data_IF_651431315585
#
_entry.id   IF_651431315585
#
_cell.length_a   1.000
_cell.length_b   1.000
_cell.length_c   1.000
_cell.angle_alpha   90.00
_cell.angle_beta   90.00
_cell.angle_gamma   90.00
#
_symmetry.space_group_name_H-M   'P 1'
#
loop_
_entity.id
_entity.type
_entity.pdbx_description
1 polymer ?
#
# COMPACT_ATOMS: atom_id res chain seq x y z
N UNK A 1 -11.49 -5.25 28.04
CA UNK A 1 -12.06 -6.23 27.31
C UNK A 1 -11.62 -7.38 26.54
N UNK A 2 -12.18 -8.15 25.83
CA UNK A 2 -11.65 -9.28 24.92
C UNK A 2 -12.81 -8.57 23.64
N UNK A 3 -12.46 -8.95 22.46
CA UNK A 3 -12.85 -8.45 21.28
C UNK A 3 -12.52 -9.74 20.28
N UNK A 4 -13.16 -10.15 19.43
CA UNK A 4 -12.86 -11.07 18.14
C UNK A 4 -13.20 -10.26 16.92
N UNK A 5 -12.57 -9.94 16.21
CA UNK A 5 -12.33 -9.40 15.02
C UNK A 5 -11.34 -9.69 13.71
N UNK A 6 -11.92 -10.22 12.52
CA UNK A 6 -11.20 -10.31 11.27
C UNK A 6 -10.01 -9.76 11.30
N UNK A 7 -8.78 -10.73 11.15
CA UNK A 7 -7.38 -9.32 10.70
C UNK A 7 -7.44 -8.36 10.03
N UNK A 8 -8.28 -7.72 8.68
CA UNK A 8 -8.69 -6.68 8.19
C UNK A 8 -8.86 -5.58 9.18
N UNK A 9 -10.31 -6.27 10.17
CA UNK A 9 -10.65 -5.40 11.16
C UNK A 9 -9.76 -4.69 12.16
N UNK A 10 -8.81 -6.29 12.51
CA UNK A 10 -7.73 -5.79 13.56
C UNK A 10 -6.35 -4.19 13.25
N UNK A 11 -6.25 -4.71 11.44
CA UNK A 11 -5.48 -3.58 11.14
C UNK A 11 -6.15 -2.20 11.24
N UNK A 12 -7.19 -2.10 10.95
CA UNK A 12 -7.94 -0.57 11.05
C UNK A 12 -8.07 -0.12 12.19
N UNK A 13 -8.07 -1.15 13.47
CA UNK A 13 -8.10 -0.49 14.91
C UNK A 13 -6.78 -0.29 15.17
N UNK A 14 -5.85 -0.79 14.84
CA UNK A 14 -4.39 -0.45 15.20
C UNK A 14 -4.51 1.11 14.50
N UNK A 15 -4.74 1.36 13.86
CA UNK A 15 -4.70 2.63 12.67
C UNK A 15 -5.35 3.88 13.89
N UNK A 16 -6.50 3.94 13.51
CA UNK A 16 -7.66 4.43 14.76
C UNK A 16 -6.67 4.69 16.15
N UNK A 17 -6.51 3.92 16.84
CA UNK A 17 -5.80 3.82 17.96
C UNK A 17 -4.52 4.87 17.98
N UNK A 18 -3.63 4.50 16.83
CA UNK A 18 -2.65 4.96 16.59
C UNK A 18 -2.69 6.95 15.93
N UNK A 19 -3.49 6.62 15.52
CA UNK A 19 -4.00 8.47 14.78
C UNK A 19 -4.53 9.09 16.02
N UNK A 20 -5.10 8.90 17.04
CA UNK A 20 -5.91 9.32 18.14
C UNK A 20 -4.61 9.48 19.18
N UNK A 21 -4.13 8.46 19.32
CA UNK A 21 -2.58 8.75 20.27
C UNK A 21 -1.47 9.56 19.80
N UNK A 22 -1.29 9.85 18.31
CA UNK A 22 -0.45 10.97 17.57
C UNK A 22 -1.17 12.34 18.20
N UNK A 23 -2.57 12.66 18.47
CA UNK A 23 -3.45 13.79 18.40
C UNK A 23 -3.24 14.14 19.94
N UNK A 24 -3.41 13.16 20.91
CA UNK A 24 -2.82 13.34 22.43
C UNK A 24 -1.49 13.32 22.99
N UNK A 25 -0.29 13.14 21.90
CA UNK A 25 0.80 13.62 21.92
C UNK A 25 1.14 14.66 21.94
N UNK A 26 0.76 15.26 20.87
CA UNK A 26 0.83 16.63 20.37
C UNK A 26 0.09 17.40 21.61
N UNK A 27 -0.99 17.48 22.19
CA UNK A 27 -1.31 18.01 22.88
C UNK A 27 -1.25 17.75 24.68
N UNK A 28 -0.37 16.65 24.78
CA UNK A 28 0.61 16.20 26.09
C UNK A 28 1.65 17.17 26.19
N UNK A 29 2.77 17.63 24.64
CA UNK A 29 3.43 17.74 24.43
C UNK A 29 3.25 19.72 24.67
N UNK A 30 1.98 20.00 24.20
CA UNK A 30 2.03 21.11 24.43
C UNK A 30 1.54 21.89 25.53
N UNK A 31 0.97 20.80 26.59
CA UNK A 31 0.46 21.36 27.70
C UNK A 31 1.71 21.35 28.57
N UNK A 32 2.58 20.77 28.59
CA UNK A 32 3.47 19.93 29.18
C UNK A 32 4.85 21.29 29.22
N UNK A 33 5.28 21.52 27.93
CA UNK A 33 6.17 22.61 27.54
C UNK A 33 6.12 23.88 26.65
N UNK A 34 4.73 24.10 26.17
CA UNK A 34 4.27 25.24 25.97
C UNK A 34 3.41 26.14 26.37
N UNK A 35 3.40 25.48 28.04
CA UNK A 35 2.02 26.36 28.75
C UNK A 35 2.81 27.91 29.02
N UNK A 36 2.47 29.03 28.54
CA UNK A 36 2.67 30.23 28.76
C UNK A 36 2.15 31.42 29.72
N UNK A 37 2.40 31.99 30.97
CA UNK A 37 1.70 32.91 31.92
C UNK A 37 2.10 34.44 31.55
N UNK A 38 1.05 34.94 31.29
CA UNK A 38 1.56 36.62 31.54
C UNK A 38 1.79 37.35 32.68
N UNK A 39 3.10 37.77 32.91
CA UNK A 39 3.36 38.31 34.27
C UNK A 39 2.24 39.36 34.49
N UNK A 40 1.25 39.79 34.18
CA UNK A 40 0.08 40.76 34.69
C UNK A 40 -0.94 40.06 35.01
N UNK A 41 -1.04 38.19 34.89
CA UNK A 41 -2.60 38.09 35.29
C UNK A 41 -2.37 36.69 36.00
N UNK A 42 -1.47 37.00 37.25
CA UNK A 42 -1.30 35.85 38.21
C UNK A 42 -2.31 35.50 38.97
N UNK A 43 -3.86 35.66 38.95
CA UNK A 43 -4.44 35.00 39.63
C UNK A 43 -5.21 34.04 39.15
N UNK A 44 -5.49 32.83 39.84
CA UNK A 44 -5.65 31.19 39.53
C UNK A 44 -4.68 30.75 38.69
N UNK A 45 -3.46 31.07 38.43
CA UNK A 45 -2.62 30.42 37.46
C UNK A 45 -2.36 29.17 37.87
N UNK A 46 -2.43 28.97 39.06
CA UNK A 46 -1.78 27.46 40.14
C UNK A 46 -3.17 26.40 39.56
N UNK A 47 -4.10 26.94 39.82
CA UNK A 47 -5.29 25.97 39.61
C UNK A 47 -5.31 25.79 38.29
N UNK A 48 -5.26 26.84 37.89
CA UNK A 48 -5.29 25.87 35.57
C UNK A 48 -3.62 25.09 35.76
N UNK A 49 -2.99 25.85 35.90
CA UNK A 49 -1.73 24.82 35.73
C UNK A 49 -2.07 23.18 36.30
N UNK A 50 -2.53 22.97 37.60
CA UNK A 50 -2.71 21.81 38.28
C UNK A 50 -3.82 21.16 37.20
N UNK A 51 -4.93 21.95 36.57
CA UNK A 51 -5.93 21.42 35.69
C UNK A 51 -4.99 21.29 34.25
N UNK A 52 -4.35 21.78 33.82
CA UNK A 52 -3.46 21.09 32.65
C UNK A 52 -2.18 20.12 32.80
N UNK A 53 -1.94 20.15 34.01
CA UNK A 53 -0.65 18.94 34.26
C UNK A 53 -1.89 17.62 34.76
N UNK A 54 -3.06 17.67 35.48
CA UNK A 54 -3.98 16.25 35.48
C UNK A 54 -3.93 16.28 34.47
N UNK A 55 -4.78 16.66 33.49
CA UNK A 55 -4.75 16.18 32.00
C UNK A 55 -3.94 15.82 31.04
N UNK A 56 -2.81 16.40 31.28
CA UNK A 56 -1.56 15.99 30.27
C UNK A 56 -1.40 14.85 31.14
N UNK A 57 -1.37 14.23 31.98
CA UNK A 57 -0.80 12.78 32.48
C UNK A 57 -2.21 12.21 32.00
N UNK A 58 -3.08 12.13 32.31
CA UNK A 58 -4.48 11.32 31.61
C UNK A 58 -4.06 11.55 30.23
N UNK A 59 -3.42 12.11 29.35
CA UNK A 59 -3.61 11.88 27.67
C UNK A 59 -1.93 10.95 27.94
N UNK A 60 -1.03 11.17 28.93
CA UNK A 60 -0.05 10.72 28.73
C UNK A 60 0.30 8.88 29.05
N UNK A 61 -0.77 8.24 30.12
CA UNK A 61 -1.69 7.25 30.24
C UNK A 61 -1.87 6.21 29.64
N UNK A 62 -2.72 7.18 28.50
CA UNK A 62 -3.57 6.93 27.20
C UNK A 62 -2.66 6.17 26.48
N UNK A 63 -1.70 7.69 26.18
CA UNK A 63 -0.68 7.34 25.16
C UNK A 63 -0.17 5.95 25.26
N UNK A 64 0.71 5.77 26.56
CA UNK A 64 1.62 4.39 27.06
C UNK A 64 0.70 3.12 26.32
N UNK A 65 -0.54 3.20 27.16
CA UNK A 65 -1.78 1.95 27.18
C UNK A 65 -1.85 1.69 25.65
N UNK A 66 -2.10 2.84 25.21
CA UNK A 66 -2.46 2.85 23.34
C UNK A 66 -1.03 2.19 22.41
N UNK A 67 -0.19 2.93 22.79
CA UNK A 67 1.13 2.21 21.87
C UNK A 67 1.67 1.03 21.96
N UNK A 68 1.02 0.59 23.70
CA UNK A 68 1.41 -1.17 23.62
C UNK A 68 0.55 -1.79 23.01
N UNK A 69 -0.74 -1.07 23.13
CA UNK A 69 -2.03 -1.98 22.66
C UNK A 69 -1.43 -2.40 21.12
N UNK A 70 -1.21 -0.88 20.61
CA UNK A 70 -1.11 -0.74 18.97
C UNK A 70 0.19 -2.30 18.69
N UNK A 71 1.58 -2.13 19.52
CA UNK A 71 2.37 -3.10 19.57
C UNK A 71 1.26 -4.87 19.70
N UNK A 72 0.91 -5.05 20.54
CA UNK A 72 0.42 -6.54 21.04
C UNK A 72 -0.69 -6.84 19.74
N UNK A 73 -1.04 -5.77 18.83
CA UNK A 73 -1.87 -6.25 18.06
C UNK A 73 -1.17 -6.37 16.66
N UNK A 74 -0.15 -5.20 16.16
CA UNK A 74 0.53 -5.94 15.08
C UNK A 74 1.46 -7.00 15.37
N UNK A 75 1.99 -7.58 16.60
CA UNK A 75 2.82 -8.29 16.90
C UNK A 75 1.94 -10.03 16.70
N UNK A 76 0.55 -9.78 17.22
CA UNK A 76 -0.07 -10.47 16.96
C UNK A 76 -0.77 -11.18 15.44
N UNK A 77 -1.25 -9.99 14.96
CA UNK A 77 -1.47 -10.00 12.87
C UNK A 77 0.26 -10.56 12.32
N UNK A 78 1.55 -10.01 12.87
CA UNK A 78 2.44 -10.32 12.45
C UNK A 78 2.44 -12.32 12.18
N UNK A 79 1.90 -12.51 13.66
CA UNK A 79 2.23 -14.31 13.86
C UNK A 79 0.81 -14.81 12.80
N UNK A 80 -0.24 -14.23 13.25
CA UNK A 80 -1.78 -14.51 12.40
C UNK A 80 -0.90 -14.96 10.26
N UNK A 81 -0.47 -13.90 10.48
CA UNK A 81 -0.12 -13.85 8.90
C UNK A 81 1.24 -14.92 8.25
N UNK A 82 1.97 -14.66 9.28
CA UNK A 82 3.34 -16.19 9.04
C UNK A 82 2.20 -17.39 9.02
N UNK A 83 1.55 -17.39 10.02
CA UNK A 83 0.69 -18.94 10.02
C UNK A 83 -0.34 -18.92 9.23
N UNK A 84 -0.70 -17.87 8.08
CA UNK A 84 -1.50 -18.23 7.17
C UNK A 84 -0.57 -17.81 6.07
N UNK A 85 0.65 -18.30 6.06
CA UNK A 85 1.23 -17.79 4.46
C UNK A 85 0.73 -16.63 3.77
N UNK A 86 0.63 -15.34 4.31
CA UNK A 86 -0.42 -14.51 3.48
C UNK A 86 1.04 -13.82 2.78
N UNK A 87 1.94 -13.38 3.58
CA UNK A 87 3.11 -12.64 3.07
C UNK A 87 3.55 -13.67 1.71
N UNK A 88 3.77 -15.29 1.74
CA UNK A 88 4.29 -15.86 0.88
C UNK A 88 3.71 -15.64 -0.84
N UNK A 89 2.10 -15.69 -0.63
CA UNK A 89 0.94 -15.30 -1.17
C UNK A 89 0.95 -14.45 -2.14
N UNK A 90 1.35 -13.35 -1.23
CA UNK A 90 1.02 -11.42 -1.43
C UNK A 90 2.57 -11.57 -2.74
N UNK A 91 3.52 -11.67 -2.42
CA UNK A 91 5.13 -12.30 -3.44
C UNK A 91 4.98 -12.82 -4.40
N UNK A 92 4.07 -14.23 -4.42
CA UNK A 92 3.65 -15.14 -5.62
C UNK A 92 3.11 -14.06 -6.33
N UNK A 93 1.68 -13.66 -5.76
CA UNK A 93 0.88 -12.97 -6.33
C UNK A 93 1.47 -11.28 -7.19
N UNK A 94 2.43 -10.79 -6.94
CA UNK A 94 2.85 -9.90 -6.96
C UNK A 94 4.13 -10.00 -7.94
N UNK A 95 4.76 -11.38 -8.15
CA UNK A 95 5.77 -12.02 -9.12
C UNK A 95 5.06 -12.49 -10.90
N UNK A 96 3.71 -13.01 -10.67
CA UNK A 96 2.56 -13.31 -11.18
C UNK A 96 2.22 -12.31 -11.93
N UNK A 97 1.96 -11.43 -11.16
CA UNK A 97 1.56 -9.76 -11.97
C UNK A 97 2.58 -8.87 -12.84
N UNK A 98 3.38 -9.61 -12.21
CA UNK A 98 4.96 -8.98 -13.17
C UNK A 98 5.03 -9.49 -14.48
N UNK A 99 5.03 -10.77 -14.28
CA UNK A 99 5.37 -11.66 -15.30
C UNK A 99 4.15 -11.49 -16.39
N UNK A 100 2.77 -11.23 -15.86
CA UNK A 100 1.84 -11.34 -16.54
C UNK A 100 1.77 -9.86 -17.33
N UNK A 101 2.36 -8.74 -16.61
CA UNK A 101 2.51 -7.46 -17.35
C UNK A 101 3.36 -7.43 -18.22
N UNK A 102 4.37 -7.43 -18.01
CA UNK A 102 5.86 -7.98 -18.69
C UNK A 102 5.28 -9.12 -20.52
N UNK A 103 4.48 -9.93 -20.52
CA UNK A 103 3.99 -10.83 -21.55
C UNK A 103 2.43 -9.79 -22.56
N UNK A 104 1.63 -9.24 -21.59
CA UNK A 104 0.99 -7.96 -21.82
C UNK A 104 1.85 -7.05 -22.82
N UNK A 105 2.84 -6.45 -22.11
CA UNK A 105 3.80 -5.21 -22.87
C UNK A 105 4.25 -5.69 -24.03
N UNK A 106 4.92 -7.27 -24.16
CA UNK A 106 5.40 -7.53 -25.52
C UNK A 106 4.54 -7.85 -26.56
N UNK A 107 3.24 -8.26 -25.97
CA UNK A 107 2.11 -8.64 -26.79
C UNK A 107 1.71 -7.50 -27.95
N UNK A 108 1.05 -6.27 -26.83
CA UNK A 108 0.67 -5.11 -27.22
C UNK A 108 1.36 -4.29 -28.08
N UNK A 109 2.65 -4.16 -28.03
CA UNK A 109 3.83 -3.73 -28.64
C UNK A 109 4.41 -4.11 -30.08
N UNK A 110 3.48 -5.53 -30.75
CA UNK A 110 3.72 -6.19 -31.55
C UNK A 110 2.32 -5.22 -32.40
N UNK A 111 2.94 -4.02 -32.92
CA UNK A 111 1.99 -3.33 -33.81
C UNK A 111 1.82 -4.37 -35.38
N UNK A 112 0.81 -4.15 -36.45
CA UNK A 112 0.43 -4.17 -37.47
C UNK A 112 1.02 -3.74 -38.36
N UNK A 113 1.86 -3.06 -38.49
CA UNK A 113 2.68 -2.22 -39.28
C UNK A 113 4.06 -2.65 -39.17
N UNK A 114 4.27 -2.90 -38.20
CA UNK A 114 6.02 -4.13 -38.53
C UNK A 114 6.46 -4.74 -39.22
N UNK A 115 7.42 -4.90 -39.50
CA UNK A 115 7.71 -5.54 -40.75
C UNK A 115 8.90 -6.91 -40.48
N UNK A 116 8.40 -8.34 -41.08
CA UNK A 116 8.98 -9.30 -40.34
C UNK A 116 10.27 -8.80 -41.35
N UNK A 117 11.33 -9.63 -40.72
CA UNK A 117 12.82 -9.47 -41.12
C UNK A 117 12.78 -9.99 -42.50
N UNK A 118 12.15 -11.16 -43.16
CA UNK A 118 12.24 -11.52 -43.95
C UNK A 118 11.82 -10.57 -45.58
N UNK A 119 11.28 -9.58 -44.59
CA UNK A 119 10.33 -8.82 -45.72
C UNK A 119 10.77 -7.49 -46.22
N UNK A 120 11.97 -7.35 -45.12
CA UNK A 120 12.52 -6.10 -44.98
C UNK A 120 13.10 -5.35 -46.44
N UNK A 121 13.49 -6.78 -47.45
CA UNK A 121 14.53 -6.09 -48.40
C UNK A 121 13.40 -5.78 -49.87
N UNK A 122 12.21 -5.91 -49.37
CA UNK A 122 10.78 -5.83 -50.08
C UNK A 122 10.00 -4.26 -49.53
N UNK A 123 10.36 -4.19 -48.53
CA UNK A 123 10.18 -2.51 -47.91
C UNK A 123 10.54 -1.48 -49.29
N UNK A 124 9.28 -0.85 -49.65
CA UNK A 124 9.77 0.21 -50.81
C UNK A 124 10.42 1.35 -49.78
N UNK A 125 11.26 2.19 -50.56
CA UNK A 125 12.23 3.24 -49.97
C UNK A 125 11.44 4.02 -50.25
N UNK A 126 10.80 4.44 -49.37
CA UNK A 126 10.02 5.98 -48.86
C UNK A 126 11.24 6.79 -49.42
N UNK A 127 11.31 7.36 -50.13
CA UNK A 127 11.71 8.42 -50.55
C UNK A 127 11.20 9.68 -50.44
N UNK A 128 11.63 10.24 -48.98
CA UNK A 128 11.11 11.36 -48.51
C UNK A 128 10.61 12.30 -49.82
N UNK A 129 10.01 12.54 -50.38
CA UNK A 129 9.89 13.94 -51.05
C UNK A 129 9.32 14.94 -50.26
N UNK A 130 9.84 15.84 -50.04
CA UNK A 130 10.22 17.42 -50.00
C UNK A 130 11.69 17.99 -49.64
N UNK A 131 12.02 18.73 -50.55
CA UNK A 131 13.18 19.72 -49.70
C UNK A 131 13.16 20.75 -49.03
N UNK A 132 14.01 19.35 -48.29
CA UNK A 132 14.61 20.59 -46.60
C UNK A 132 15.70 20.58 -46.76
N UNK A 133 16.70 21.59 -47.67
CA UNK A 133 17.77 21.74 -47.41
C UNK A 133 18.96 21.78 -46.15
N UNK A 134 17.95 22.26 -44.68
CA UNK A 134 18.67 22.18 -43.51
C UNK A 134 18.01 21.56 -42.71
N UNK A 135 17.70 19.97 -42.74
CA UNK A 135 17.08 19.59 -41.89
C UNK A 135 17.99 17.50 -41.77
N UNK A 136 18.04 17.17 -40.73
CA UNK A 136 18.96 15.45 -40.62
C UNK A 136 17.73 15.48 -41.52
N UNK A 137 17.90 14.31 -42.43
CA UNK A 137 17.16 13.01 -43.02
C UNK A 137 16.83 12.54 -41.70
N UNK A 138 15.72 12.34 -41.28
CA UNK A 138 14.64 11.41 -40.44
C UNK A 138 14.85 10.49 -41.26
N UNK A 139 15.46 9.39 -41.67
CA UNK A 139 15.07 8.27 -42.25
C UNK A 139 13.89 7.38 -41.39
N UNK A 140 12.94 7.30 -42.22
CA UNK A 140 11.71 6.82 -41.56
C UNK A 140 12.22 5.34 -40.96
N UNK A 141 12.03 5.11 -39.85
CA UNK A 141 12.76 3.90 -39.04
C UNK A 141 12.11 2.94 -39.34
N UNK A 142 12.35 1.58 -39.99
CA UNK A 142 11.37 0.59 -40.29
C UNK A 142 11.38 -0.47 -39.04
N UNK A 143 10.47 -0.63 -38.18
CA UNK A 143 10.01 -1.35 -37.08
C UNK A 143 10.04 -2.71 -37.40
N UNK A 144 11.15 -3.40 -36.67
CA UNK A 144 10.64 -5.27 -36.91
C UNK A 144 9.74 -6.13 -36.35
N UNK A 145 9.41 -7.06 -36.83
CA UNK A 145 8.31 -7.83 -36.09
C UNK A 145 9.17 -9.29 -35.98
N UNK A 146 10.27 -9.04 -34.84
CA UNK A 146 11.47 -9.98 -34.75
C UNK A 146 10.53 -11.34 -33.88
N UNK A 147 9.79 -11.28 -32.99
CA UNK A 147 8.83 -11.90 -32.18
C UNK A 147 7.72 -13.10 -33.72
N UNK A 148 8.12 -14.33 -33.46
CA UNK A 148 8.01 -15.52 -34.33
C UNK A 148 6.20 -15.72 -34.10
N UNK A 149 4.94 -16.16 -34.65
CA UNK A 149 3.64 -16.57 -34.47
C UNK A 149 3.29 -17.08 -33.09
N UNK A 150 4.74 -18.26 -33.30
CA UNK A 150 5.00 -19.26 -32.22
C UNK A 150 4.55 -18.70 -30.85
N UNK A 151 5.96 -17.67 -30.74
CA UNK A 151 6.20 -17.01 -29.35
C UNK A 151 5.33 -16.43 -29.17
N UNK A 152 4.59 -15.64 -30.12
CA UNK A 152 3.40 -14.52 -29.53
C UNK A 152 2.13 -15.97 -28.94
N UNK A 153 1.84 -16.77 -29.64
CA UNK A 153 0.77 -17.67 -29.37
C UNK A 153 1.88 -18.05 -28.13
N UNK A 154 2.71 -18.92 -27.60
CA UNK A 154 3.35 -18.93 -26.05
C UNK A 154 3.34 -18.05 -25.41
N UNK A 155 3.54 -16.68 -25.49
CA UNK A 155 3.40 -15.34 -24.77
C UNK A 155 1.67 -15.35 -24.66
N UNK A 156 0.71 -15.55 -25.09
CA UNK A 156 -1.21 -15.67 -24.59
C UNK A 156 -1.28 -16.61 -23.43
N UNK A 157 -0.59 -17.34 -23.70
CA UNK A 157 -0.88 -19.28 -23.08
C UNK A 157 0.06 -18.23 -21.70
N UNK A 158 0.84 -17.92 -21.76
CA UNK A 158 1.43 -17.65 -20.49
C UNK A 158 1.04 -16.51 -19.54
N UNK A 159 0.42 -15.49 -20.46
CA UNK A 159 -0.39 -14.22 -19.91
C UNK A 159 -0.94 -14.80 -19.18
N UNK A 160 -2.20 -15.83 -19.80
CA UNK A 160 -3.34 -16.22 -19.23
C UNK A 160 -3.37 -17.09 -17.79
N UNK A 161 -2.04 -17.87 -18.04
CA UNK A 161 -1.62 -18.78 -16.66
C UNK A 161 -1.57 -17.74 -15.41
N UNK A 162 -0.20 -16.41 -15.80
CA UNK A 162 0.31 -16.04 -15.13
C UNK A 162 -0.83 -14.54 -14.67
N UNK A 163 -2.14 -14.60 -15.11
CA UNK A 163 -2.96 -13.65 -14.76
C UNK A 163 -4.09 -14.87 -13.85
N UNK A 164 -4.56 -15.57 -14.24
CA UNK A 164 -5.40 -16.92 -13.12
C UNK A 164 -4.90 -17.39 -12.48
N UNK A 165 -3.28 -17.64 -12.08
CA UNK A 165 -2.57 -17.22 -11.03
C UNK A 165 -2.44 -16.18 -9.72
N UNK A 166 -2.82 -15.24 -10.47
CA UNK A 166 -2.41 -14.21 -9.79
C UNK A 166 -3.81 -13.88 -8.67
N UNK A 167 -5.14 -14.16 -9.37
CA UNK A 167 -6.02 -13.83 -9.05
C UNK A 167 -6.70 -14.89 -7.76
N UNK A 168 -6.21 -16.15 -8.62
CA UNK A 168 -6.50 -17.37 -7.41
C UNK A 168 -6.05 -17.00 -5.92
N UNK A 169 -4.51 -16.57 -6.02
CA UNK A 169 -3.44 -15.88 -4.79
C UNK A 169 -4.28 -14.97 -3.97
N UNK A 170 -4.89 -13.78 -5.00
CA UNK A 170 -5.62 -12.71 -4.14
C UNK A 170 -6.54 -13.08 -3.82
N UNK A 171 -7.08 -13.70 -4.10
CA UNK A 171 -8.65 -14.86 -3.42
C UNK A 171 -8.61 -15.05 -2.15
N UNK A 172 -6.87 -16.53 -2.77
CA UNK A 172 -6.99 -17.27 -1.23
C UNK A 172 -6.46 -16.05 -0.20
N UNK A 173 -5.44 -14.90 -0.61
CA UNK A 173 -5.16 -14.01 0.81
C UNK A 173 -6.20 -13.26 1.26
N UNK A 174 -7.61 -12.77 0.22
CA UNK A 174 -8.92 -12.66 1.11
C UNK A 174 -9.45 -13.28 1.93
N UNK A 175 -9.62 -14.66 1.56
CA UNK A 175 -9.79 -15.24 2.38
C UNK A 175 -9.44 -15.82 3.63
N UNK A 176 -7.94 -15.57 3.71
CA UNK A 176 -7.06 -15.52 4.72
C UNK A 176 -7.22 -14.56 5.59
N UNK A 177 -7.76 -13.63 5.40
CA UNK A 177 -7.52 -11.79 5.79
C UNK A 177 -9.26 -12.38 6.49
N UNK A 178 -10.02 -12.95 6.11
CA UNK A 178 -11.40 -12.88 7.22
C UNK A 178 -11.17 -13.73 8.26
N UNK A 179 -9.88 -14.59 8.58
CA UNK A 179 -9.97 -15.42 9.58
C UNK A 179 -9.83 -14.13 10.81
N UNK A 180 -10.46 -14.70 11.81
CA UNK A 180 -10.73 -13.85 12.72
C UNK A 180 -9.68 -14.29 14.33
N UNK A 181 -9.26 -13.50 15.09
CA UNK A 181 -8.60 -13.03 16.02
C UNK A 181 -8.67 -12.64 16.96
N UNK A 182 -8.60 -13.12 18.24
CA UNK A 182 -9.04 -12.29 19.57
C UNK A 182 -8.20 -11.78 20.57
N UNK A 183 -8.09 -10.26 21.09
CA UNK A 183 -6.72 -9.99 21.46
C UNK A 183 -7.71 -8.95 22.62
N UNK A 184 -7.63 -9.28 23.61
CA UNK A 184 -7.87 -8.10 25.00
C UNK A 184 -7.37 -6.22 24.48
N UNK A 185 -8.22 -5.68 25.03
CA UNK A 185 -8.10 -4.15 24.86
C UNK A 185 -8.58 -3.49 26.11
N UNK A 186 -7.60 -2.72 26.62
CA UNK A 186 -8.57 -1.47 27.53
C UNK A 186 -9.64 -1.16 26.94
N UNK A 187 -10.70 -0.78 27.93
CA UNK A 187 -12.23 -0.31 27.68
C UNK A 187 -11.42 1.11 27.03
N UNK A 188 -10.97 1.82 27.27
CA UNK A 188 -10.61 3.18 26.90
C UNK A 188 -10.42 3.27 25.57
N UNK A 189 -9.38 1.96 25.09
CA UNK A 189 -9.04 2.04 23.66
C UNK A 189 -9.74 1.30 22.66
N UNK A 190 -10.58 0.45 23.34
CA UNK A 190 -12.21 0.18 22.78
C UNK A 190 -13.29 0.89 22.24
N UNK A 191 -13.26 1.82 22.98
CA UNK A 191 -13.91 3.51 23.02
C UNK A 191 -13.38 4.27 21.42
N UNK A 192 -12.02 4.27 21.88
CA UNK A 192 -11.23 4.93 20.49
C UNK A 192 -11.34 4.30 19.27
N UNK A 193 -11.11 3.04 19.09
CA UNK A 193 -11.03 2.43 18.71
C UNK A 193 -12.67 1.96 17.49
N UNK A 194 -13.67 2.61 17.86
CA UNK A 194 -15.24 2.93 17.75
C UNK A 194 -15.84 1.35 17.54
N UNK A 195 -15.17 0.68 18.86
CA UNK A 195 -15.60 -0.64 18.85
C UNK A 195 -16.76 -0.73 20.28
N UNK A 196 -17.13 0.27 20.51
CA UNK A 196 -17.90 0.63 21.92
C UNK A 196 -19.37 0.62 20.96
N UNK A 197 -20.40 -0.50 21.66
CA UNK A 197 -21.94 -0.79 20.72
C UNK A 197 -22.64 0.58 21.10
#
# INVERSE_FOLDING_TARGET
MKQTLTLTRWHKVAERINTTIKEREARAIAALTATTVSPWNKKGVEAKADQIATRARTDLALIEAGTAAVARIRAALGQRNAVLGIGERLAEADAANRRAKLYRDLLEKQRADMVRPADVRDVPLLVAGDDSLWGRRALSAITLAIADRALLDELNVKLARDQARSHALLDAVADANREKLELELADELVEIAGLAA
#
